data_IF_947445946727
#
_entry.id   IF_947445946727
#
_cell.length_a   1.000
_cell.length_b   1.000
_cell.length_c   1.000
_cell.angle_alpha   90.00
_cell.angle_beta   90.00
_cell.angle_gamma   90.00
#
_symmetry.space_group_name_H-M   'P 1'
#
loop_
_entity.id
_entity.type
_entity.pdbx_description
1 polymer ?
#
# COMPACT_ATOMS: atom_id res chain seq x y z
N UNK A 1 26.28 -37.02 4.08
CA UNK A 1 25.41 -35.96 5.10
C UNK A 1 25.99 -35.07 5.63
N UNK A 2 25.39 -34.05 4.45
CA UNK A 2 25.20 -32.22 4.65
C UNK A 2 24.20 -32.05 5.75
N UNK A 3 24.86 -31.64 7.13
CA UNK A 3 23.69 -30.85 8.13
C UNK A 3 22.93 -29.48 7.31
N UNK A 4 22.02 -29.64 7.99
CA UNK A 4 21.02 -28.49 7.65
C UNK A 4 21.37 -27.50 8.65
N UNK A 5 22.39 -26.49 8.24
CA UNK A 5 22.59 -25.38 9.43
C UNK A 5 21.17 -24.57 9.77
N UNK A 6 20.55 -25.12 10.78
CA UNK A 6 19.36 -24.48 11.27
C UNK A 6 19.67 -22.43 11.03
N UNK A 7 18.78 -22.39 10.26
CA UNK A 7 19.26 -20.37 9.69
C UNK A 7 18.80 -20.09 11.24
N UNK A 8 19.27 -18.93 11.82
CA UNK A 8 19.39 -17.96 13.02
C UNK A 8 18.15 -17.05 13.10
N UNK A 9 17.57 -17.71 14.35
CA UNK A 9 16.41 -16.99 14.79
C UNK A 9 16.73 -15.91 14.95
N UNK A 10 16.17 -14.81 13.73
CA UNK A 10 15.80 -13.15 13.62
C UNK A 10 15.15 -12.81 14.52
N UNK A 11 15.66 -12.32 15.86
CA UNK A 11 14.61 -11.37 16.72
C UNK A 11 14.23 -10.81 15.88
N UNK A 12 12.73 -10.57 15.86
CA UNK A 12 11.79 -9.38 15.28
C UNK A 12 12.64 -7.90 14.97
N UNK A 13 13.44 -7.45 15.53
CA UNK A 13 14.23 -6.37 15.38
C UNK A 13 14.57 -5.93 14.23
N UNK A 14 15.62 -7.69 13.92
CA UNK A 14 16.81 -7.43 12.88
C UNK A 14 15.80 -7.66 11.35
N UNK A 15 14.64 -7.87 11.34
CA UNK A 15 13.90 -7.88 10.16
C UNK A 15 13.97 -6.49 9.00
N UNK A 16 14.72 -6.83 7.77
CA UNK A 16 14.44 -5.39 7.00
C UNK A 16 13.55 -5.46 6.28
N UNK A 17 13.07 -3.90 6.35
CA UNK A 17 12.11 -3.39 5.69
C UNK A 17 12.16 -3.37 4.81
N UNK A 18 11.70 -3.69 3.40
CA UNK A 18 11.99 -3.34 1.69
C UNK A 18 11.15 -2.93 1.42
N UNK A 19 10.72 -2.05 0.58
CA UNK A 19 10.24 -1.03 -0.73
C UNK A 19 10.33 -1.68 -1.24
N UNK A 20 9.07 -1.74 -2.01
CA UNK A 20 8.77 -2.57 -3.33
C UNK A 20 7.45 -1.91 -3.93
N UNK A 21 7.03 -1.74 -5.43
CA UNK A 21 6.05 -1.74 -6.08
C UNK A 21 4.74 -2.71 -5.04
N UNK A 22 3.80 -2.12 -5.40
CA UNK A 22 2.60 -2.62 -4.81
C UNK A 22 2.80 -3.85 -6.13
N UNK A 23 1.80 -5.03 -5.19
CA UNK A 23 1.03 -6.19 -6.09
C UNK A 23 0.29 -7.41 -5.85
N UNK A 24 -0.44 -7.41 -6.41
CA UNK A 24 -1.82 -8.47 -6.33
C UNK A 24 -1.24 -9.26 -4.80
N UNK A 25 -0.36 -9.93 -4.66
CA UNK A 25 0.01 -10.76 -3.26
C UNK A 25 -0.70 -9.53 -2.06
N UNK A 26 -0.18 -8.76 -2.44
CA UNK A 26 0.14 -7.84 -0.87
C UNK A 26 -1.53 -6.90 -0.66
N UNK A 27 -2.14 -6.62 -1.94
CA UNK A 27 -3.93 -5.95 -1.76
C UNK A 27 -5.01 -6.31 -0.98
N UNK A 28 -4.68 -7.46 -0.35
CA UNK A 28 -5.86 -7.68 0.59
C UNK A 28 -4.81 -7.04 2.25
N UNK A 29 -3.55 -7.45 2.33
CA UNK A 29 -2.70 -6.56 3.51
C UNK A 29 -3.00 -5.28 3.32
N UNK A 30 -2.96 -4.59 2.26
CA UNK A 30 -3.22 -3.16 2.25
C UNK A 30 -4.25 -2.93 2.31
N UNK A 31 -5.45 -3.59 2.33
CA UNK A 31 -7.20 -3.14 2.44
C UNK A 31 -6.55 -3.85 4.28
N UNK A 32 -6.22 -4.14 4.94
CA UNK A 32 -6.56 -4.74 6.24
C UNK A 32 -5.44 -3.44 6.89
N UNK A 33 -4.25 -3.19 6.53
CA UNK A 33 -3.70 -2.09 7.16
C UNK A 33 -4.77 -0.57 6.99
N UNK A 34 -4.98 -0.41 6.07
CA UNK A 34 -5.78 0.55 5.24
C UNK A 34 -6.82 0.89 6.47
N UNK A 35 -7.99 -0.40 6.87
CA UNK A 35 -8.85 -0.15 7.77
C UNK A 35 -8.73 0.06 8.97
N UNK A 36 -7.66 -0.38 9.49
CA UNK A 36 -6.55 -0.17 10.69
C UNK A 36 -6.74 1.59 11.03
N UNK A 37 -5.86 1.88 10.09
CA UNK A 37 -5.03 3.30 9.72
C UNK A 37 -6.56 4.49 9.92
N UNK A 38 -7.33 4.16 9.26
CA UNK A 38 -8.71 5.12 9.26
C UNK A 38 -9.91 4.65 10.07
N UNK A 39 -9.67 3.68 11.06
CA UNK A 39 -10.63 2.94 12.31
C UNK A 39 -11.80 2.70 11.27
N UNK A 40 -11.61 1.85 10.40
CA UNK A 40 -12.98 1.81 10.01
C UNK A 40 -13.68 0.03 10.02
N UNK A 41 -14.55 -0.02 10.51
CA UNK A 41 -15.39 -1.24 10.95
C UNK A 41 -15.99 -2.21 9.73
N UNK A 42 -16.37 -1.38 8.83
CA UNK A 42 -16.56 -2.30 7.61
C UNK A 42 -15.96 -1.90 6.16
N UNK A 43 -14.21 -2.61 6.29
CA UNK A 43 -13.48 -2.99 5.59
C UNK A 43 -13.97 -3.07 4.54
N UNK A 44 -14.98 -3.52 3.78
CA UNK A 44 -15.43 -3.99 2.31
C UNK A 44 -15.53 -2.96 1.67
N UNK A 45 -16.41 -1.78 2.86
CA UNK A 45 -17.17 -0.28 2.19
C UNK A 45 -15.84 0.29 1.69
N UNK A 46 -14.95 0.52 2.42
CA UNK A 46 -14.03 1.38 2.22
C UNK A 46 -12.81 1.16 1.48
N UNK A 47 -12.04 -0.29 1.38
CA UNK A 47 -11.16 -0.68 0.54
C UNK A 47 -11.36 -1.93 -0.08
N UNK A 48 -10.63 -1.83 -1.66
CA UNK A 48 -11.49 -3.63 -1.91
C UNK A 48 -9.33 -3.60 -2.59
N UNK A 49 -8.76 -4.91 -3.22
CA UNK A 49 -8.19 -5.18 -4.13
C UNK A 49 -8.17 -4.50 -5.09
N UNK A 50 -9.72 -4.36 -5.59
CA UNK A 50 -9.48 -3.53 -7.04
C UNK A 50 -9.55 -2.40 -7.22
N UNK A 51 -9.58 -1.46 -6.00
CA UNK A 51 -9.24 -0.03 -5.63
C UNK A 51 -7.86 -0.26 -5.77
N UNK A 52 -6.89 -0.93 -4.93
CA UNK A 52 -5.28 -0.94 -4.96
C UNK A 52 -5.07 -1.21 -5.97
N UNK A 53 -5.53 -2.61 -7.12
CA UNK A 53 -4.97 -2.47 -8.59
C UNK A 53 -5.47 -1.42 -9.86
N UNK A 54 -6.62 -0.92 -9.75
CA UNK A 54 -7.24 0.52 -10.66
C UNK A 54 -5.58 1.53 -9.98
N UNK A 55 -5.30 1.52 -8.76
CA UNK A 55 -4.65 2.67 -8.15
C UNK A 55 -3.15 2.73 -8.58
N UNK A 56 -2.27 1.51 -8.58
CA UNK A 56 -1.48 1.18 -9.32
C UNK A 56 -1.31 1.37 -10.87
N UNK A 57 -2.76 1.10 -11.84
CA UNK A 57 -2.80 0.79 -13.12
C UNK A 57 -2.41 2.32 -13.29
N UNK A 58 -3.13 3.22 -12.66
CA UNK A 58 -3.38 4.84 -12.91
C UNK A 58 -2.25 5.70 -12.50
N UNK A 59 -1.59 5.57 -11.47
CA UNK A 59 -0.82 6.23 -10.73
C UNK A 59 0.36 5.61 -10.28
N UNK A 60 1.35 4.21 -11.15
CA UNK A 60 2.12 3.64 -10.33
C UNK A 60 3.41 4.33 -10.02
N UNK A 61 3.67 5.58 -10.21
CA UNK A 61 4.78 6.48 -9.60
C UNK A 61 4.57 6.91 -8.34
N UNK A 62 3.45 7.17 -7.74
CA UNK A 62 3.14 7.41 -6.53
C UNK A 62 2.97 6.06 -5.48
N UNK A 63 3.15 4.90 -5.89
CA UNK A 63 2.52 3.34 -5.64
C UNK A 63 3.75 3.02 -4.91
N UNK A 64 4.18 2.83 -3.32
CA UNK A 64 4.66 1.55 -2.81
C UNK A 64 4.23 1.00 -1.34
N UNK A 65 4.94 -0.17 -1.59
CA UNK A 65 4.84 -0.68 -0.01
C UNK A 65 5.68 -0.89 1.26
N UNK A 66 5.69 -0.91 2.22
CA UNK A 66 6.73 -1.21 2.96
C UNK A 66 6.54 -3.18 3.40
N UNK A 67 7.18 -3.75 3.11
CA UNK A 67 7.08 -4.99 3.62
C UNK A 67 8.40 -5.46 4.63
N UNK A 68 7.30 -5.69 5.57
CA UNK A 68 8.76 -6.56 6.89
C UNK A 68 8.84 -7.78 6.29
N UNK A 69 10.01 -8.22 5.85
CA UNK A 69 10.82 -9.23 5.10
C UNK A 69 10.43 -10.88 5.89
N UNK A 70 10.55 -10.46 7.72
CA UNK A 70 10.77 -11.47 8.55
C UNK A 70 9.74 -12.36 8.39
N UNK A 71 8.52 -11.47 7.70
CA UNK A 71 7.07 -11.95 8.02
C UNK A 71 5.87 -11.75 7.11
N UNK A 72 6.14 -11.45 5.88
CA UNK A 72 6.17 -11.03 4.63
C UNK A 72 4.59 -10.15 4.98
N UNK A 73 4.87 -9.17 5.74
CA UNK A 73 3.71 -8.53 6.24
C UNK A 73 3.82 -6.75 5.58
N UNK A 74 2.66 -6.54 4.90
CA UNK A 74 2.61 -4.79 4.99
C UNK A 74 2.71 -4.34 5.92
N UNK A 75 3.58 -3.38 6.07
CA UNK A 75 3.41 -2.74 7.45
C UNK A 75 3.56 -0.68 7.25
N UNK A 76 3.53 -0.47 5.88
CA UNK A 76 2.67 0.41 5.47
C UNK A 76 2.52 0.41 3.84
N UNK A 77 2.09 1.36 3.40
CA UNK A 77 2.08 2.05 1.75
C UNK A 77 1.93 3.55 1.30
N UNK A 78 2.19 3.84 0.48
CA UNK A 78 1.44 5.02 -0.22
C UNK A 78 0.77 4.85 -1.22
N UNK A 79 -0.66 5.58 -1.40
CA UNK A 79 -1.95 5.51 -2.35
C UNK A 79 -1.98 6.80 -2.60
N UNK A 80 -1.03 7.28 -3.97
CA UNK A 80 -1.07 8.51 -4.32
C UNK A 80 -1.67 8.75 -5.59
N UNK A 81 -1.94 9.63 -5.77
CA UNK A 81 -2.53 10.45 -7.17
C UNK A 81 -1.43 11.66 -7.59
N UNK A 82 -0.95 11.32 -8.93
CA UNK A 82 -0.11 12.37 -9.27
C UNK A 82 -1.03 13.40 -10.41
N UNK A 83 -1.31 14.61 -9.84
CA UNK A 83 -1.78 15.63 -10.91
C UNK A 83 -0.87 16.38 -11.34
N UNK A 84 -0.70 16.84 -12.82
CA UNK A 84 -0.14 17.90 -13.05
C UNK A 84 -0.77 19.38 -13.25
N UNK A 85 -0.51 20.37 -12.31
CA UNK A 85 -0.73 21.11 -11.84
C UNK A 85 -0.91 22.46 -13.40
N UNK A 86 -2.10 22.70 -13.88
CA UNK A 86 -2.09 24.07 -14.77
C UNK A 86 -2.68 25.18 -13.97
N UNK A 87 -1.88 26.22 -14.20
CA UNK A 87 -2.05 27.59 -12.95
C UNK A 87 -3.10 28.55 -13.82
N UNK A 88 -3.82 27.78 -15.35
CA UNK A 88 -4.91 28.35 -16.08
C UNK A 88 -6.48 27.77 -15.58
N UNK A 89 -5.75 26.50 -15.05
CA UNK A 89 -7.17 25.49 -14.80
C UNK A 89 -7.20 25.18 -13.62
N UNK A 90 -7.19 25.83 -12.28
CA UNK A 90 -6.78 25.45 -10.58
C UNK A 90 -8.10 24.72 -10.10
N UNK A 91 -7.39 23.87 -9.34
CA UNK A 91 -7.89 23.03 -9.00
C UNK A 91 -8.76 23.81 -7.93
N UNK A 92 -9.93 24.48 -7.92
CA UNK A 92 -11.06 24.91 -6.75
C UNK A 92 -11.51 24.02 -5.91
N UNK A 93 -12.01 22.67 -6.36
CA UNK A 93 -12.60 21.90 -5.61
C UNK A 93 -12.10 20.82 -4.96
N UNK A 94 -12.70 20.87 -3.72
CA UNK A 94 -11.97 19.40 -2.87
C UNK A 94 -11.22 18.48 -3.43
N UNK A 95 -10.32 17.82 -2.66
CA UNK A 95 -9.87 16.92 -3.24
C UNK A 95 -10.99 15.64 -3.79
N UNK A 96 -11.04 15.11 -2.65
CA UNK A 96 -12.36 14.05 -2.98
C UNK A 96 -13.58 14.86 -3.88
N UNK A 97 -13.91 15.65 -4.16
CA UNK A 97 -14.96 16.52 -5.31
C UNK A 97 -13.94 16.54 -6.93
N UNK A 98 -13.04 16.38 -6.76
CA UNK A 98 -11.82 16.66 -8.15
C UNK A 98 -11.50 15.24 -8.56
N UNK A 99 -10.79 14.44 -7.52
CA UNK A 99 -10.32 13.32 -8.02
C UNK A 99 -11.70 12.14 -8.33
N UNK A 100 -13.12 12.47 -8.08
CA UNK A 100 -14.20 11.65 -7.78
C UNK A 100 -13.82 10.14 -7.21
N UNK A 101 -13.59 10.15 -6.01
CA UNK A 101 -13.22 8.76 -5.47
C UNK A 101 -15.50 8.25 -5.15
N UNK A 102 -15.73 8.25 -6.38
CA UNK A 102 -16.61 7.28 -6.70
C UNK A 102 -17.95 7.72 -6.27
#
# INVERSE_FOLDING_TARGET
>A
MLAVQAAPNMRREDAPIAILPPSERYFEQMCELDAICYLIDDRKAWATPEYYRAQSANFAEGQFIAVDTGTDRVVGFTACMRIDFDPTQPLLSSWNHTTNYG
#
